data_IF_989604320545
#
_entry.id   IF_989604320545
#
_cell.length_a   1.000
_cell.length_b   1.000
_cell.length_c   1.000
_cell.angle_alpha   90.00
_cell.angle_beta   90.00
_cell.angle_gamma   90.00
#
_symmetry.space_group_name_H-M   'P 1'
#
loop_
_entity.id
_entity.type
_entity.pdbx_description
1 polymer ?
#
# COMPACT_ATOMS: atom_id res chain seq x y z
N UNK A 1 -15.08 10.27 -21.37
CA UNK A 1 -13.36 9.66 -21.36
C UNK A 1 -13.14 9.06 -20.53
N UNK A 2 -12.98 10.02 -19.02
CA UNK A 2 -12.61 9.86 -18.34
C UNK A 2 -12.92 8.69 -17.08
N UNK A 3 -14.43 9.17 -17.02
CA UNK A 3 -15.25 8.20 -16.27
C UNK A 3 -15.18 6.27 -16.63
N UNK A 4 -15.48 6.48 -18.34
CA UNK A 4 -15.29 5.37 -18.89
C UNK A 4 -13.59 4.50 -18.77
N UNK A 5 -12.78 4.72 -18.93
CA UNK A 5 -11.66 4.89 -18.28
C UNK A 5 -11.11 4.05 -16.89
N UNK A 6 -11.61 5.20 -16.39
CA UNK A 6 -12.06 4.54 -14.58
C UNK A 6 -12.64 3.62 -14.35
N UNK A 7 -13.91 3.34 -14.93
CA UNK A 7 -14.85 2.23 -14.71
C UNK A 7 -13.93 0.90 -15.19
N UNK A 8 -13.61 1.10 -16.09
CA UNK A 8 -12.21 -0.29 -17.14
C UNK A 8 -11.40 -0.52 -15.85
N UNK A 9 -10.77 0.42 -15.66
CA UNK A 9 -9.64 0.46 -14.44
C UNK A 9 -9.64 -0.45 -13.34
N UNK A 10 -11.27 0.30 -12.71
CA UNK A 10 -11.63 -0.25 -11.72
C UNK A 10 -12.83 -1.81 -11.85
N UNK A 11 -12.77 -2.33 -13.15
CA UNK A 11 -13.48 -3.16 -13.05
C UNK A 11 -12.86 -4.75 -12.55
N UNK A 12 -14.17 -5.41 -11.85
CA UNK A 12 -13.95 -6.53 -10.98
C UNK A 12 -12.28 -7.24 -11.27
N UNK A 13 -12.71 -7.82 -12.68
CA UNK A 13 -11.61 -8.54 -13.12
C UNK A 13 -10.39 -8.13 -13.50
N UNK A 14 -10.34 -6.64 -13.29
CA UNK A 14 -8.58 -6.14 -13.21
C UNK A 14 -8.71 -5.78 -12.00
N UNK A 15 -9.69 -5.71 -10.49
CA UNK A 15 -9.07 -5.55 -9.78
C UNK A 15 -8.33 -6.91 -8.91
N UNK A 16 -9.13 -8.07 -9.34
CA UNK A 16 -8.73 -9.30 -9.14
C UNK A 16 -7.49 -9.82 -9.86
N UNK A 17 -7.35 -9.54 -11.07
CA UNK A 17 -6.01 -9.57 -11.54
C UNK A 17 -4.33 -8.95 -10.88
N UNK A 18 -4.97 -7.63 -10.37
CA UNK A 18 -3.79 -6.69 -9.63
C UNK A 18 -3.24 -7.69 -8.27
N UNK A 19 -4.95 -8.03 -7.71
CA UNK A 19 -4.70 -8.66 -6.28
C UNK A 19 -3.50 -9.92 -6.41
N UNK A 20 -3.96 -10.85 -7.48
CA UNK A 20 -3.12 -12.00 -7.98
C UNK A 20 -1.86 -11.96 -8.56
N UNK A 21 -1.43 -11.01 -9.30
CA UNK A 21 -0.39 -10.49 -10.12
C UNK A 21 0.77 -9.79 -9.33
N UNK A 22 0.32 -8.45 -8.23
CA UNK A 22 0.63 -7.85 -7.71
C UNK A 22 0.66 -7.43 -6.69
N UNK A 23 -0.08 -7.78 -5.86
CA UNK A 23 -0.59 -7.50 -4.36
C UNK A 23 0.12 -8.57 -3.72
N UNK A 24 -0.63 -10.10 -4.26
CA UNK A 24 -0.62 -10.91 -3.14
C UNK A 24 1.52 -11.79 -3.51
N UNK A 25 1.61 -12.41 -2.49
CA UNK A 25 3.45 -13.06 -2.44
C UNK A 25 2.59 -14.57 -3.34
N UNK A 26 1.47 -15.15 -2.48
CA UNK A 26 0.45 -16.35 -3.12
C UNK A 26 -0.31 -15.81 -3.22
N UNK A 27 -0.69 -16.02 -5.07
CA UNK A 27 -2.04 -15.33 -5.77
C UNK A 27 -3.16 -16.80 -5.52
N UNK A 28 -3.29 -17.81 -4.79
CA UNK A 28 -3.69 -18.44 -4.26
C UNK A 28 -4.63 -18.15 -2.96
N UNK A 29 -3.81 -17.07 -2.13
CA UNK A 29 -4.66 -16.70 -1.13
C UNK A 29 -5.28 -15.71 -1.47
N UNK A 30 -5.64 -15.05 -2.15
CA UNK A 30 -6.65 -14.07 -2.47
C UNK A 30 -7.90 -14.76 -2.59
N UNK A 31 -8.67 -13.53 -1.08
CA UNK A 31 -10.15 -13.99 -0.79
C UNK A 31 -10.98 -13.01 -1.74
N UNK A 32 -11.87 -13.76 -2.49
CA UNK A 32 -12.78 -12.96 -3.19
C UNK A 32 -13.40 -11.72 -2.54
N UNK A 33 -13.21 -12.45 -1.40
CA UNK A 33 -14.11 -11.22 -0.96
C UNK A 33 -13.53 -9.64 -0.38
N UNK A 34 -12.17 -9.68 -0.31
CA UNK A 34 -11.64 -8.41 -0.60
C UNK A 34 -11.56 -7.58 -2.31
N UNK A 35 -11.50 -8.32 -2.79
CA UNK A 35 -11.73 -8.43 -4.84
C UNK A 35 -12.81 -7.85 -4.41
N UNK A 36 -14.18 -8.15 -3.70
CA UNK A 36 -15.39 -7.63 -3.92
C UNK A 36 -15.76 -5.95 -3.19
N UNK A 37 -15.23 -5.95 -2.24
CA UNK A 37 -14.89 -5.06 -1.30
C UNK A 37 -14.11 -3.62 -1.78
N UNK A 38 -13.14 -3.91 -2.81
CA UNK A 38 -12.56 -3.17 -3.44
C UNK A 38 -13.18 -2.67 -4.15
N UNK A 39 -14.00 -3.61 -5.36
CA UNK A 39 -14.56 -2.75 -6.30
C UNK A 39 -15.89 -2.24 -5.77
N UNK A 40 -16.84 -2.36 -4.87
CA UNK A 40 -17.34 -1.89 -4.72
C UNK A 40 -17.28 -0.05 -3.94
N UNK A 41 -16.13 -0.23 -3.12
CA UNK A 41 -15.30 0.69 -2.90
C UNK A 41 -15.09 1.41 -3.78
N UNK A 42 -14.95 1.28 -4.96
CA UNK A 42 -14.13 2.00 -6.15
C UNK A 42 -15.60 2.45 -7.05
N UNK A 43 -16.52 1.82 -6.80
CA UNK A 43 -17.85 2.52 -7.49
C UNK A 43 -18.84 3.12 -6.88
N UNK A 44 -18.55 3.76 -5.36
CA UNK A 44 -19.10 4.05 -4.36
C UNK A 44 -19.52 5.83 -4.96
N UNK A 45 -20.51 6.67 -4.78
CA UNK A 45 -21.01 7.86 -5.15
C UNK A 45 -19.98 8.52 -6.33
N UNK A 46 -19.38 9.55 -6.18
CA UNK A 46 -18.53 10.13 -6.80
C UNK A 46 -16.86 9.83 -7.06
N UNK A 47 -16.75 8.79 -6.94
CA UNK A 47 -15.24 7.71 -7.13
C UNK A 47 -14.21 8.92 -7.88
N UNK A 48 -14.74 8.46 -9.34
CA UNK A 48 -14.26 8.98 -10.43
C UNK A 48 -13.48 10.52 -10.30
N UNK A 49 -14.11 11.29 -10.13
CA UNK A 49 -14.01 12.49 -9.55
C UNK A 49 -12.87 12.91 -8.80
N UNK A 50 -13.77 11.77 -7.69
CA UNK A 50 -12.47 12.23 -6.47
C UNK A 50 -11.05 11.75 -6.35
N UNK A 51 -10.83 10.69 -7.46
CA UNK A 51 -9.72 10.29 -8.43
C UNK A 51 -9.07 11.66 -9.33
N UNK A 52 -9.85 11.79 -10.06
CA UNK A 52 -9.23 12.85 -10.82
C UNK A 52 -8.66 13.88 -10.34
N UNK A 53 -9.45 14.78 -9.17
CA UNK A 53 -9.24 15.33 -8.11
C UNK A 53 -7.26 15.20 -7.53
N UNK A 54 -7.60 14.02 -7.12
CA UNK A 54 -6.12 13.57 -6.37
C UNK A 54 -5.04 13.75 -7.44
N UNK A 55 -5.13 13.22 -8.68
CA UNK A 55 -4.08 13.58 -9.40
C UNK A 55 -3.70 14.72 -10.01
N UNK A 56 -4.87 15.39 -10.31
CA UNK A 56 -4.87 16.72 -10.69
C UNK A 56 -4.31 17.66 -9.81
N UNK A 57 -4.71 17.80 -8.15
CA UNK A 57 -3.58 18.41 -7.32
C UNK A 57 -2.41 17.64 -7.31
N UNK A 58 -1.76 16.83 -8.02
CA UNK A 58 -0.48 15.93 -7.91
C UNK A 58 0.03 15.55 -6.48
N UNK A 59 -1.20 14.85 -5.81
CA UNK A 59 -1.42 14.38 -4.44
C UNK A 59 -0.24 13.34 -4.59
N UNK A 60 0.43 12.20 -6.10
CA UNK A 60 1.20 11.38 -5.79
C UNK A 60 2.52 11.98 -6.12
N UNK A 61 2.86 13.44 -5.99
CA UNK A 61 4.37 13.76 -6.16
C UNK A 61 4.69 14.87 -4.63
N UNK A 62 4.01 14.63 -3.65
CA UNK A 62 4.00 15.34 -2.16
C UNK A 62 5.02 14.76 -1.85
N UNK A 63 6.09 15.68 -2.02
CA UNK A 63 7.68 15.36 -1.33
C UNK A 63 7.47 15.91 0.02
N UNK A 64 7.77 14.93 0.87
CA UNK A 64 7.68 14.47 2.56
C UNK A 64 8.76 14.36 3.59
N UNK A 65 9.93 14.83 2.42
CA UNK A 65 11.56 14.69 2.72
C UNK A 65 11.54 15.68 4.19
N UNK A 66 11.57 17.08 3.56
CA UNK A 66 11.69 17.72 4.67
C UNK A 66 10.87 17.71 5.79
N UNK A 67 9.83 17.36 6.09
CA UNK A 67 9.08 16.52 7.22
C UNK A 67 9.30 15.56 7.90
N UNK A 68 9.91 14.50 7.11
CA UNK A 68 10.40 13.75 7.93
C UNK A 68 12.15 14.12 8.55
N UNK A 69 12.45 14.85 8.12
CA UNK A 69 14.24 15.56 8.65
C UNK A 69 13.72 16.09 10.09
N UNK A 70 12.08 16.20 10.25
CA UNK A 70 11.76 17.12 11.37
C UNK A 70 11.51 16.45 12.23
N UNK A 71 10.82 15.27 12.05
CA UNK A 71 10.11 14.78 12.90
C UNK A 71 10.91 13.74 14.07
N UNK A 72 10.07 13.86 15.49
CA UNK A 72 10.95 14.05 16.34
C UNK A 72 10.30 12.16 17.07
N UNK A 73 8.80 11.87 16.55
CA UNK A 73 8.22 10.56 16.74
C UNK A 73 9.09 9.46 16.33
N UNK A 74 9.44 9.05 16.64
CA UNK A 74 9.11 7.16 16.57
C UNK A 74 8.52 6.99 14.94
N UNK A 75 9.43 6.45 14.51
CA UNK A 75 8.84 5.82 12.74
C UNK A 75 8.94 4.17 12.64
N UNK A 76 8.45 3.82 12.20
CA UNK A 76 8.57 2.16 11.50
C UNK A 76 7.67 2.00 10.66
N UNK A 77 8.75 1.29 9.96
CA UNK A 77 8.01 0.89 7.97
C UNK A 77 8.36 -0.57 8.16
N UNK A 78 6.75 -0.52 8.03
CA UNK A 78 7.08 -2.36 7.66
C UNK A 78 6.40 -2.60 6.38
N UNK A 79 7.31 -3.32 5.29
CA UNK A 79 6.50 -4.14 4.13
C UNK A 79 6.69 -5.83 4.44
N UNK A 80 5.97 -5.71 2.86
CA UNK A 80 6.18 -7.29 2.45
C UNK A 80 7.72 -7.21 1.65
N UNK A 81 8.17 -8.73 2.30
CA UNK A 81 10.09 -9.48 1.90
C UNK A 81 9.55 -8.99 0.83
N UNK A 82 8.64 -9.69 -0.08
CA UNK A 82 8.57 -10.11 -2.06
C UNK A 82 8.22 -8.72 -2.40
N UNK A 83 8.16 -7.55 -1.62
CA UNK A 83 7.44 -6.14 -2.39
C UNK A 83 8.87 -5.60 -3.24
N UNK A 84 8.39 -5.46 -4.50
CA UNK A 84 9.50 -4.79 -5.60
C UNK A 84 9.71 -3.35 -4.87
N UNK A 85 11.59 -3.75 -5.01
CA UNK A 85 12.14 -2.67 -4.47
C UNK A 85 12.46 -1.92 -2.69
N UNK A 86 11.51 -3.12 -2.59
CA UNK A 86 11.24 -2.57 -0.66
C UNK A 86 12.56 -1.85 0.20
N UNK A 87 13.90 -2.61 -0.06
CA UNK A 87 14.71 -2.29 0.36
C UNK A 87 15.38 -0.97 0.26
N UNK A 88 15.32 -0.50 -1.46
CA UNK A 88 15.42 0.59 -1.79
C UNK A 88 14.77 1.90 -1.36
N UNK A 89 13.28 1.64 -1.35
CA UNK A 89 12.35 2.26 -0.50
C UNK A 89 12.71 2.39 1.21
N UNK A 90 12.83 1.39 1.84
CA UNK A 90 13.42 1.68 3.27
C UNK A 90 14.45 2.09 3.29
N UNK A 91 15.54 2.01 2.64
CA UNK A 91 16.69 3.08 2.38
C UNK A 91 16.44 4.51 1.85
N UNK A 92 15.84 5.22 1.05
CA UNK A 92 15.68 6.28 1.12
C UNK A 92 14.26 7.41 2.03
N UNK A 93 13.88 6.42 2.65
CA UNK A 93 13.51 6.87 3.85
C UNK A 93 14.00 6.83 5.50
N UNK A 94 15.05 6.09 5.11
CA UNK A 94 16.13 6.06 6.37
C UNK A 94 17.37 7.14 6.01
N UNK A 95 17.59 7.70 4.95
CA UNK A 95 18.98 8.56 4.86
C UNK A 95 17.95 9.63 5.14
N UNK A 96 16.47 9.89 5.46
CA UNK A 96 16.07 11.44 5.26
C UNK A 96 15.59 11.37 6.92
N UNK A 97 15.69 10.15 7.62
CA UNK A 97 15.69 10.26 9.23
C UNK A 97 15.87 9.01 9.96
N UNK A 98 17.38 9.16 10.30
CA UNK A 98 18.41 7.73 10.39
C UNK A 98 17.74 7.25 11.85
N UNK A 99 16.71 8.14 12.47
CA UNK A 99 15.91 7.59 13.51
C UNK A 99 14.87 6.21 12.80
N UNK A 100 14.87 6.26 11.99
CA UNK A 100 13.57 5.06 10.82
C UNK A 100 13.96 3.95 11.48
N UNK A 101 13.74 3.40 12.02
CA UNK A 101 13.28 1.84 12.04
C UNK A 101 12.23 0.69 10.54
N UNK A 102 12.55 -0.09 10.73
CA UNK A 102 12.61 -1.09 9.94
C UNK A 102 12.45 -2.39 9.63
N UNK A 103 11.21 -3.19 9.52
CA UNK A 103 11.31 -4.90 9.32
C UNK A 103 10.45 -5.01 7.93
N UNK A 104 10.52 -6.61 7.35
CA UNK A 104 9.97 -6.85 6.50
C UNK A 104 8.89 -8.09 6.96
N UNK A 105 7.74 -8.58 6.15
CA UNK A 105 7.23 -9.57 6.88
C UNK A 105 7.41 -10.63 6.00
N UNK A 106 8.04 -12.01 6.07
CA UNK A 106 8.60 -12.73 5.26
C UNK A 106 6.77 -13.50 4.00
N UNK A 107 6.55 -14.26 2.88
CA UNK A 107 6.09 -14.36 2.22
C UNK A 107 5.41 -13.67 2.09
N UNK A 108 5.20 -12.22 2.04
CA UNK A 108 4.00 -11.11 1.68
C UNK A 108 4.34 -10.44 0.52
N UNK A 109 3.91 -9.32 -0.04
CA UNK A 109 3.93 -8.54 -1.02
C UNK A 109 3.89 -6.97 -0.66
N UNK A 110 2.83 -6.62 -1.42
CA UNK A 110 2.21 -5.18 -1.28
C UNK A 110 0.75 -4.89 -0.24
N UNK A 111 0.69 -6.07 0.35
CA UNK A 111 -0.68 -6.39 1.52
C UNK A 111 -0.46 -6.92 2.67
N UNK A 112 1.16 -7.01 2.98
CA UNK A 112 1.20 -7.79 3.89
C UNK A 112 0.07 -7.59 5.39
N UNK A 113 -0.16 -6.77 5.76
CA UNK A 113 -1.33 -6.73 6.82
C UNK A 113 -2.60 -7.97 6.63
N UNK A 114 -2.53 -8.52 5.08
CA UNK A 114 -3.78 -8.72 4.67
C UNK A 114 -3.15 -10.59 4.59
N UNK A 115 -2.38 -10.56 4.15
CA UNK A 115 -1.25 -11.81 3.50
C UNK A 115 -1.04 -12.18 5.14
N UNK A 116 -0.60 -11.71 5.94
CA UNK A 116 -0.03 -11.96 7.33
C UNK A 116 -0.15 -11.02 8.34
N UNK A 117 -1.33 -11.03 8.49
CA UNK A 117 -1.90 -10.18 9.76
C UNK A 117 -1.25 -10.77 11.40
N UNK A 118 -0.90 -11.55 11.37
CA UNK A 118 -0.45 -12.28 13.10
C UNK A 118 0.83 -11.71 13.02
N UNK A 119 2.22 -11.78 12.10
CA UNK A 119 3.37 -11.65 11.62
C UNK A 119 3.15 -10.12 12.46
N UNK A 120 2.51 -9.18 10.98
CA UNK A 120 2.41 -7.75 11.32
C UNK A 120 2.06 -7.30 12.65
N UNK A 121 0.47 -8.07 13.58
CA UNK A 121 0.25 -7.12 14.97
C UNK A 121 1.92 -7.83 15.54
N UNK A 122 2.08 -9.29 15.40
CA UNK A 122 3.31 -9.11 16.43
C UNK A 122 4.92 -8.15 16.28
N UNK A 123 4.89 -7.98 15.09
CA UNK A 123 5.42 -6.73 14.92
C UNK A 123 5.32 -5.57 15.17
N UNK A 124 4.14 -5.04 15.07
CA UNK A 124 3.94 -3.78 15.74
C UNK A 124 3.48 -3.83 17.09
N UNK A 125 3.53 -4.71 18.01
CA UNK A 125 3.55 -4.89 18.89
C UNK A 125 4.73 -4.80 20.07
N UNK A 126 5.81 -5.28 19.09
CA UNK A 126 7.02 -5.17 19.65
C UNK A 126 7.93 -3.81 19.62
N UNK A 127 7.08 -3.19 18.38
CA UNK A 127 7.43 -1.99 18.53
C UNK A 127 6.78 -0.59 19.50
N UNK A 128 5.68 -0.70 19.72
CA UNK A 128 4.87 -0.09 20.99
C UNK A 128 5.21 -0.94 22.54
N UNK A 129 6.05 -1.49 22.92
CA UNK A 129 6.69 -2.36 24.03
C UNK A 129 7.94 -1.73 24.43
#
# INVERSE_FOLDING_TARGET
IGTLLYNFASARSIISRTFSESYFYNPYDVNPHYIDKYHESAHLGDSPKSVYASVQCNYTKCNITKTLEKIDNSIYILGGEAEQDIDLIIKEYTKCNPAIESSTIPNTKHLPQIENPEEVSSTVQMFFN
#
